data_IF_674252693823
#
_entry.id   IF_674252693823
#
_cell.length_a   1.000
_cell.length_b   1.000
_cell.length_c   1.000
_cell.angle_alpha   90.00
_cell.angle_beta   90.00
_cell.angle_gamma   90.00
#
_symmetry.space_group_name_H-M   'P 1'
#
loop_
_entity.id
_entity.type
_entity.pdbx_description
1 polymer ?
#
# COMPACT_ATOMS: atom_id res chain seq x y z
N UNK A 1 13.77 20.81 -17.78
CA UNK A 1 13.67 19.27 -16.63
C UNK A 1 13.62 18.42 -18.21
N UNK A 2 14.53 17.50 -17.96
CA UNK A 2 14.16 16.37 -18.80
C UNK A 2 13.42 15.50 -18.82
N UNK A 3 12.68 15.17 -20.18
CA UNK A 3 11.38 14.75 -20.53
C UNK A 3 11.43 13.36 -19.41
N UNK A 4 12.30 12.29 -19.50
CA UNK A 4 12.43 11.20 -18.30
C UNK A 4 12.13 11.37 -16.96
N UNK A 5 12.41 12.76 -16.85
CA UNK A 5 11.74 13.17 -15.16
C UNK A 5 10.48 13.82 -14.81
N UNK A 6 10.05 14.29 -15.81
CA UNK A 6 8.39 14.78 -16.50
C UNK A 6 7.59 12.47 -16.07
N UNK A 7 8.28 11.86 -16.70
CA UNK A 7 7.73 11.24 -17.18
C UNK A 7 7.88 10.24 -15.78
N UNK A 8 9.02 9.86 -15.11
CA UNK A 8 9.09 9.29 -14.10
C UNK A 8 8.23 9.67 -13.06
N UNK A 9 7.95 11.03 -12.70
CA UNK A 9 6.72 12.15 -11.86
C UNK A 9 5.54 11.58 -11.92
N UNK A 10 5.06 11.50 -13.45
CA UNK A 10 3.77 11.57 -13.71
C UNK A 10 3.63 10.04 -13.22
N UNK A 11 4.61 8.69 -13.56
CA UNK A 11 4.61 7.41 -13.71
C UNK A 11 4.11 7.41 -11.86
N UNK A 12 5.37 8.06 -11.05
CA UNK A 12 5.03 7.34 -9.66
C UNK A 12 3.34 8.37 -9.15
N UNK A 13 2.80 9.11 -9.59
CA UNK A 13 1.52 10.04 -9.51
C UNK A 13 0.63 8.83 -9.98
N UNK A 14 0.33 8.06 -10.99
CA UNK A 14 -0.57 7.36 -11.15
C UNK A 14 -0.13 6.25 -10.64
N UNK A 15 0.65 5.66 -9.83
CA UNK A 15 1.06 4.58 -9.38
C UNK A 15 0.38 4.74 -8.09
N UNK A 16 0.69 6.19 -7.42
CA UNK A 16 -0.02 6.24 -6.09
C UNK A 16 -1.30 6.72 -5.84
N UNK A 17 -2.15 7.26 -7.26
CA UNK A 17 -3.78 6.75 -7.77
C UNK A 17 -4.22 5.95 -7.74
N UNK A 18 -3.64 4.73 -8.32
CA UNK A 18 -3.93 3.10 -8.29
C UNK A 18 -3.99 2.72 -6.94
N UNK A 19 -2.94 2.76 -6.36
CA UNK A 19 -2.45 2.04 -4.95
C UNK A 19 -3.57 2.98 -3.82
N UNK A 20 -3.60 4.69 -3.92
CA UNK A 20 -5.22 4.64 -3.19
C UNK A 20 -6.45 4.93 -3.13
N UNK A 21 -6.43 4.69 -4.81
CA UNK A 21 -7.61 4.30 -4.98
C UNK A 21 -8.39 3.06 -5.08
N UNK A 22 -7.64 1.99 -5.31
CA UNK A 22 -8.13 0.77 -4.90
C UNK A 22 -8.32 0.43 -3.38
N UNK A 23 -7.56 1.18 -2.85
CA UNK A 23 -8.05 0.83 -1.14
C UNK A 23 -9.51 1.62 -0.66
N UNK A 24 -9.38 2.80 -1.10
CA UNK A 24 -10.46 3.44 -1.27
C UNK A 24 -12.24 2.72 -1.44
N UNK A 25 -11.40 2.42 -2.41
CA UNK A 25 -12.52 2.11 -3.67
C UNK A 25 -13.16 0.64 -2.97
N UNK A 26 -12.36 -0.34 -2.73
CA UNK A 26 -12.40 -2.10 -1.93
C UNK A 26 -12.97 -1.35 -0.26
N UNK A 27 -12.84 -0.42 0.26
CA UNK A 27 -13.07 0.07 1.72
C UNK A 27 -14.54 0.37 1.52
N UNK A 28 -14.83 1.54 0.37
CA UNK A 28 -16.12 2.47 0.41
C UNK A 28 -17.03 1.65 -0.20
N UNK A 29 -16.92 1.10 -1.65
CA UNK A 29 -17.84 0.00 -2.07
C UNK A 29 -17.81 -1.15 -1.80
N UNK A 30 -17.16 -1.82 -2.30
CA UNK A 30 -16.78 -3.24 -2.38
C UNK A 30 -17.34 -3.97 -0.97
N UNK A 31 -16.40 -3.53 -0.37
CA UNK A 31 -16.83 -4.41 1.28
C UNK A 31 -18.25 -4.21 2.03
N UNK A 32 -18.21 -2.93 1.92
CA UNK A 32 -20.10 -2.76 2.26
C UNK A 32 -20.72 -3.51 1.09
N UNK A 33 -20.90 -3.46 -0.36
CA UNK A 33 -21.55 -4.09 -1.08
C UNK A 33 -21.70 -5.62 -0.66
N UNK A 34 -20.70 -6.32 -0.13
CA UNK A 34 -20.59 -7.71 -0.10
C UNK A 34 -21.15 -8.00 1.27
N UNK A 35 -21.15 -6.95 2.01
CA UNK A 35 -21.83 -7.04 3.58
C UNK A 35 -22.97 -7.43 3.27
N UNK A 36 -24.16 -7.03 2.50
CA UNK A 36 -25.74 -7.11 2.13
C UNK A 36 -26.08 -8.49 2.68
N UNK A 37 -26.94 -9.18 2.86
CA UNK A 37 -27.61 -10.45 2.88
C UNK A 37 -27.26 -11.06 1.85
N UNK A 38 -27.80 -10.47 0.67
CA UNK A 38 -28.00 -10.99 -0.62
C UNK A 38 -26.42 -12.20 -0.85
N UNK A 39 -25.69 -10.94 -0.67
CA UNK A 39 -24.06 -11.79 -1.20
C UNK A 39 -23.84 -12.80 -0.53
N UNK A 40 -23.98 -12.95 0.79
CA UNK A 40 -23.66 -13.82 2.08
C UNK A 40 -23.38 -15.01 1.73
N UNK A 41 -23.83 -15.88 0.02
CA UNK A 41 -23.43 -16.74 -0.33
C UNK A 41 -21.77 -17.00 -1.04
N UNK A 42 -21.81 -15.68 -1.84
CA UNK A 42 -20.29 -15.70 -2.45
C UNK A 42 -19.63 -15.16 -1.82
N UNK A 43 -20.35 -14.33 -0.68
CA UNK A 43 -19.30 -12.86 -0.17
C UNK A 43 -17.47 -13.53 0.13
N UNK A 44 -17.37 -14.56 0.76
CA UNK A 44 -16.14 -15.34 0.88
C UNK A 44 -15.32 -15.12 -0.30
N UNK A 45 -15.90 -16.30 -0.86
CA UNK A 45 -15.27 -16.63 -2.42
C UNK A 45 -14.70 -15.45 -3.18
N UNK A 46 -15.59 -14.08 -3.27
CA UNK A 46 -15.75 -12.94 -3.67
C UNK A 46 -14.09 -12.11 -3.24
N UNK A 47 -14.27 -12.02 -1.75
CA UNK A 47 -13.50 -11.03 -1.29
C UNK A 47 -11.66 -11.98 -1.34
N UNK A 48 -11.70 -13.57 -1.32
CA UNK A 48 -10.50 -13.90 -1.26
C UNK A 48 -10.23 -13.88 -2.96
N UNK A 49 -11.11 -14.44 -3.97
CA UNK A 49 -10.72 -13.36 -5.19
C UNK A 49 -10.35 -12.47 -5.43
N UNK A 50 -10.89 -11.39 -4.90
CA UNK A 50 -10.31 -9.53 -5.19
C UNK A 50 -8.78 -9.86 -4.54
N UNK A 51 -8.83 -10.20 -3.10
CA UNK A 51 -7.24 -10.32 -2.58
C UNK A 51 -6.47 -10.66 -3.25
N UNK A 52 -6.86 -11.73 -3.57
CA UNK A 52 -5.65 -12.55 -4.51
C UNK A 52 -5.48 -11.35 -6.09
N UNK A 53 -6.19 -10.76 -6.78
CA UNK A 53 -5.55 -10.07 -7.81
C UNK A 53 -5.38 -8.97 -7.55
N UNK A 54 -5.49 -8.19 -6.32
CA UNK A 54 -5.22 -6.72 -5.57
C UNK A 54 -3.77 -7.27 -4.97
N UNK A 55 -3.47 -8.40 -4.69
CA UNK A 55 -2.37 -9.00 -4.39
C UNK A 55 -0.89 -7.90 -5.17
N UNK A 56 -1.38 -8.91 -6.78
CA UNK A 56 -0.56 -8.78 -7.33
C UNK A 56 -0.37 -7.26 -8.27
N UNK A 57 -1.45 -6.80 -8.63
CA UNK A 57 -1.70 -4.97 -8.64
C UNK A 57 -0.92 -4.29 -7.95
N UNK A 58 -1.28 -4.53 -6.65
CA UNK A 58 -0.47 -3.76 -5.00
C UNK A 58 0.80 -4.17 -5.10
N UNK A 59 1.53 -4.98 -5.17
CA UNK A 59 2.47 -5.51 -5.35
C UNK A 59 3.95 -4.74 -5.85
N UNK A 60 2.96 -5.05 -7.71
CA UNK A 60 3.41 -4.36 -9.03
C UNK A 60 3.56 -2.59 -8.56
N UNK A 61 2.43 -2.00 -8.16
CA UNK A 61 2.47 -0.83 -7.91
C UNK A 61 3.42 -0.59 -7.14
N UNK A 62 3.58 -1.19 -5.85
CA UNK A 62 4.17 -0.91 -4.60
C UNK A 62 5.69 -0.62 -5.28
N UNK A 63 6.01 -1.31 -5.99
CA UNK A 63 7.58 -1.66 -7.04
C UNK A 63 7.47 -0.84 -7.53
N UNK A 64 6.68 -0.22 -8.33
CA UNK A 64 6.85 0.86 -9.17
C UNK A 64 7.19 2.27 -8.52
N UNK A 65 6.27 2.57 -7.43
CA UNK A 65 5.98 3.83 -6.33
C UNK A 65 7.59 3.32 -5.87
N UNK A 66 8.62 2.46 -5.37
CA UNK A 66 9.73 2.54 -5.18
C UNK A 66 11.07 2.95 -5.97
N UNK A 67 11.00 1.87 -7.39
CA UNK A 67 11.89 2.83 -8.28
C UNK A 67 11.47 4.10 -9.03
N UNK A 68 10.61 4.20 -9.19
CA UNK A 68 9.99 5.82 -9.18
C UNK A 68 10.68 6.71 -8.39
N UNK A 69 10.15 6.45 -7.27
CA UNK A 69 10.54 7.53 -5.70
C UNK A 69 12.42 7.53 -6.14
N UNK A 70 13.04 6.36 -6.28
CA UNK A 70 14.86 6.37 -6.01
C UNK A 70 14.92 7.24 -7.15
N UNK A 71 14.57 7.43 -8.17
CA UNK A 71 14.65 8.00 -10.11
C UNK A 71 14.59 9.73 -9.34
N UNK A 72 13.58 9.89 -8.53
CA UNK A 72 12.84 11.39 -8.56
C UNK A 72 13.84 12.26 -7.43
N UNK A 73 14.27 11.22 -6.33
CA UNK A 73 15.44 11.18 -5.73
C UNK A 73 16.70 11.90 -6.26
N UNK A 74 17.10 10.96 -7.24
CA UNK A 74 18.20 11.24 -7.85
C UNK A 74 18.32 12.43 -9.03
N UNK A 75 17.33 12.73 -9.90
CA UNK A 75 17.27 13.83 -10.33
C UNK A 75 17.05 15.18 -9.71
N UNK A 76 17.05 15.54 -8.59
CA UNK A 76 17.35 16.35 -7.36
C UNK A 76 18.70 16.44 -7.15
N UNK A 77 19.38 15.47 -7.66
CA UNK A 77 21.15 15.27 -7.06
C UNK A 77 21.56 14.93 -6.06
N UNK A 78 20.63 14.34 -5.47
CA UNK A 78 21.07 13.34 -4.15
C UNK A 78 21.40 11.68 -4.65
N UNK A 79 22.82 11.56 -4.07
CA UNK A 79 23.48 10.15 -4.71
C UNK A 79 23.51 9.47 -3.51
N UNK A 80 23.92 7.93 -3.81
CA UNK A 80 24.37 7.11 -2.53
C UNK A 80 24.99 7.54 -1.62
N UNK A 81 25.78 8.42 -1.86
CA UNK A 81 26.74 9.07 -1.36
C UNK A 81 26.06 9.98 -0.11
N UNK A 82 25.10 10.92 -0.26
CA UNK A 82 24.01 11.55 0.53
C UNK A 82 23.40 10.80 1.40
N UNK A 83 22.68 9.38 0.76
CA UNK A 83 21.85 8.82 2.01
C UNK A 83 23.16 8.08 2.98
N UNK A 84 24.13 7.63 2.60
CA UNK A 84 24.82 7.06 3.40
C UNK A 84 25.57 8.19 4.71
N UNK A 85 25.87 9.54 3.74
CA UNK A 85 26.61 10.50 5.23
C UNK A 85 25.62 10.99 5.50
N UNK A 86 24.41 11.05 5.32
CA UNK A 86 23.23 12.09 5.83
C UNK A 86 23.10 12.89 5.77
N UNK A 87 23.61 13.63 4.33
CA UNK A 87 23.22 14.48 3.71
C UNK A 87 21.82 14.82 2.84
N UNK A 88 21.45 13.32 2.67
CA UNK A 88 19.87 13.33 2.09
C UNK A 88 19.09 14.15 3.41
N UNK A 89 18.94 13.70 4.46
CA UNK A 89 18.04 13.50 5.93
C UNK A 89 18.38 14.73 6.50
N UNK A 90 18.88 16.45 6.13
CA UNK A 90 19.20 17.44 6.51
C UNK A 90 18.04 18.28 6.18
N UNK A 91 18.29 18.93 6.65
CA UNK A 91 16.94 20.15 6.57
C UNK A 91 15.36 19.44 6.56
N UNK A 92 14.65 20.97 6.51
CA UNK A 92 13.13 20.34 6.28
C UNK A 92 12.68 19.13 5.64
N UNK A 93 13.10 19.38 4.21
CA UNK A 93 12.68 18.48 2.78
C UNK A 93 13.33 16.72 3.25
N UNK A 94 15.00 17.18 3.49
CA UNK A 94 14.99 15.47 4.01
C UNK A 94 14.69 15.35 5.21
N UNK A 95 14.17 15.71 6.20
CA UNK A 95 13.17 15.20 7.45
C UNK A 95 11.57 14.54 7.04
N UNK A 96 11.15 15.49 6.24
CA UNK A 96 9.85 15.20 5.22
C UNK A 96 9.82 14.15 4.47
N UNK A 97 10.97 13.63 3.91
CA UNK A 97 11.36 12.49 3.24
C UNK A 97 11.45 11.06 3.77
N UNK A 98 12.43 11.38 5.16
CA UNK A 98 12.73 10.34 6.24
C UNK A 98 11.37 9.87 6.19
N UNK A 99 10.42 10.72 7.66
CA UNK A 99 9.10 10.44 7.56
C UNK A 99 8.36 9.29 6.79
N UNK A 100 8.29 10.12 5.23
CA UNK A 100 7.29 10.02 4.41
C UNK A 100 8.32 8.18 3.79
N UNK A 101 9.14 7.63 4.09
CA UNK A 101 9.88 6.75 3.68
C UNK A 101 9.84 5.69 5.04
N UNK A 102 9.81 5.97 6.37
CA UNK A 102 9.69 5.38 7.46
C UNK A 102 7.70 4.65 6.89
N UNK A 103 6.95 5.19 6.56
CA UNK A 103 5.74 5.18 6.57
C UNK A 103 5.96 4.05 5.36
N UNK A 104 6.13 4.64 4.42
CA UNK A 104 6.15 3.48 3.11
C UNK A 104 6.84 2.03 3.57
N UNK A 105 8.18 2.01 4.44
CA UNK A 105 8.54 0.54 4.77
C UNK A 105 7.33 0.04 5.89
N UNK A 106 6.80 0.75 6.68
CA UNK A 106 5.26 0.50 7.54
C UNK A 106 4.56 -0.45 6.74
N UNK A 107 4.21 0.42 5.60
CA UNK A 107 2.69 -0.11 4.60
C UNK A 107 3.18 -1.23 4.01
N UNK A 108 4.34 -1.11 3.72
CA UNK A 108 4.90 -2.36 3.17
C UNK A 108 5.50 -3.77 3.77
N UNK A 109 5.88 -3.11 4.91
CA UNK A 109 5.39 -4.56 6.46
C UNK A 109 4.40 -4.69 6.50
N UNK A 110 3.58 -4.03 6.58
CA UNK A 110 1.99 -4.38 7.17
C UNK A 110 1.12 -5.28 5.63
N UNK A 111 1.60 -4.74 4.45
CA UNK A 111 0.73 -5.53 3.12
C UNK A 111 1.37 -7.10 3.17
N UNK A 112 2.86 -6.97 3.37
CA UNK A 112 3.44 -8.31 3.41
C UNK A 112 2.76 -9.47 4.16
N UNK A 113 2.40 -9.03 5.90
CA UNK A 113 2.18 -9.41 6.68
C UNK A 113 0.79 -10.16 6.53
N UNK A 114 -0.44 -8.81 6.04
CA UNK A 114 -1.32 -8.84 5.43
C UNK A 114 -1.85 -10.27 4.45
N UNK A 115 -0.88 -9.65 3.08
CA UNK A 115 -1.52 -10.64 1.52
C UNK A 115 -0.88 -12.13 1.79
N UNK A 116 0.78 -12.42 2.72
CA UNK A 116 1.18 -13.50 2.62
C UNK A 116 1.02 -14.29 3.94
N UNK A 117 0.35 -13.85 4.76
CA UNK A 117 0.22 -14.97 6.33
C UNK A 117 -1.00 -14.52 6.59
N UNK A 118 -2.11 -13.58 6.41
CA UNK A 118 -3.19 -13.64 7.45
C UNK A 118 -4.24 -14.11 6.11
N UNK A 119 -4.16 -13.33 4.45
CA UNK A 119 -5.03 -14.09 4.01
C UNK A 119 -5.25 -15.57 3.61
N UNK A 120 -3.99 -16.36 3.39
CA UNK A 120 -3.69 -17.85 3.11
C UNK A 120 -4.19 -18.33 4.67
N UNK A 121 -3.98 -17.74 5.54
CA UNK A 121 -4.34 -18.46 7.10
C UNK A 121 -5.92 -17.96 7.39
N UNK A 122 -6.55 -17.16 6.83
CA UNK A 122 -7.79 -16.96 7.51
C UNK A 122 -8.76 -18.04 6.35
N UNK A 123 -8.32 -18.53 5.10
CA UNK A 123 -8.67 -19.27 4.24
C UNK A 123 -8.62 -20.58 4.62
N UNK A 124 -7.79 -21.03 4.99
CA UNK A 124 -7.63 -22.89 5.80
C UNK A 124 -8.14 -22.64 6.92
N UNK A 125 -8.57 -21.60 7.47
CA UNK A 125 -9.41 -22.01 9.07
C UNK A 125 -10.70 -22.15 8.44
N UNK A 126 -10.92 -20.87 7.49
CA UNK A 126 -12.26 -21.16 7.05
C UNK A 126 -12.82 -22.62 6.46
N UNK A 127 -11.87 -22.77 5.70
CA UNK A 127 -12.29 -24.39 5.07
C UNK A 127 -12.20 -25.58 6.44
N UNK A 128 -11.87 -25.23 7.29
CA UNK A 128 -11.52 -26.19 8.42
C UNK A 128 -12.89 -25.93 9.51
N UNK A 129 -13.51 -24.89 8.99
CA UNK A 129 -15.17 -24.87 10.02
C UNK A 129 -14.29 -23.99 11.36
N UNK A 130 -13.35 -23.68 11.50
CA UNK A 130 -12.63 -23.58 13.05
C UNK A 130 -13.03 -21.83 13.43
N UNK A 131 -13.60 -21.42 14.48
CA UNK A 131 -14.24 -20.05 15.12
C UNK A 131 -12.74 -19.16 15.04
N UNK A 132 -11.88 -19.59 14.85
CA UNK A 132 -10.45 -18.28 14.79
C UNK A 132 -10.49 -17.76 13.86
N UNK A 133 -10.87 -18.35 12.48
CA UNK A 133 -11.13 -17.72 11.05
C UNK A 133 -11.37 -16.07 11.10
N UNK A 134 -12.99 -16.15 11.83
CA UNK A 134 -13.25 -15.21 11.58
C UNK A 134 -12.56 -13.32 12.39
N UNK A 135 -12.00 -14.01 13.69
CA UNK A 135 -11.02 -13.23 14.74
C UNK A 135 -10.00 -12.95 13.52
N UNK A 136 -9.58 -13.53 12.93
CA UNK A 136 -8.14 -13.42 11.83
C UNK A 136 -8.67 -12.72 10.75
N UNK A 137 -9.94 -12.55 10.20
CA UNK A 137 -10.96 -11.54 9.56
C UNK A 137 -11.45 -10.40 10.51
N UNK A 138 -11.19 -10.33 11.05
CA UNK A 138 -11.35 -8.69 11.57
C UNK A 138 -9.92 -8.52 11.84
N UNK A 139 -8.73 -8.58 12.38
CA UNK A 139 -7.78 -8.10 12.63
C UNK A 139 -7.06 -7.98 11.21
N UNK A 140 -7.42 -8.60 9.91
CA UNK A 140 -7.03 -8.45 8.41
C UNK A 140 -7.37 -7.03 7.95
N UNK A 141 -8.92 -6.93 8.30
CA UNK A 141 -9.80 -5.74 7.84
C UNK A 141 -9.29 -4.95 9.28
N UNK A 142 -8.61 -4.48 9.78
CA UNK A 142 -8.41 -3.52 10.65
C UNK A 142 -6.95 -3.30 10.02
N UNK A 143 -6.14 -4.28 9.57
CA UNK A 143 -4.76 -4.06 9.15
C UNK A 143 -4.84 -2.99 7.62
N UNK A 144 -6.02 -3.63 7.08
CA UNK A 144 -6.71 -2.83 5.63
C UNK A 144 -6.74 -1.59 5.92
N UNK A 145 -7.74 -1.05 6.93
CA UNK A 145 -8.02 0.17 6.98
C UNK A 145 -6.88 0.98 7.63
N UNK A 146 -5.69 0.71 8.65
CA UNK A 146 -4.69 1.17 9.00
C UNK A 146 -3.62 1.34 7.69
N UNK A 147 -3.37 0.55 6.79
CA UNK A 147 -2.61 0.71 5.38
C UNK A 147 -3.34 1.89 4.23
N UNK A 148 -4.65 2.29 4.70
CA UNK A 148 -5.20 3.37 4.03
C UNK A 148 -4.89 4.72 4.51
N UNK A 149 -4.89 4.86 5.96
CA UNK A 149 -4.56 5.80 6.39
C UNK A 149 -3.39 5.99 6.46
N UNK A 150 -2.36 5.35 6.34
CA UNK A 150 -0.87 5.29 5.90
C UNK A 150 -0.32 5.61 4.93
N UNK A 151 -1.43 5.67 4.00
CA UNK A 151 -1.14 5.66 2.73
C UNK A 151 -1.55 7.41 2.31
N UNK A 152 -2.77 7.44 2.98
CA UNK A 152 -3.25 9.51 2.56
C UNK A 152 -2.04 10.06 3.55
N UNK A 153 -1.41 9.57 4.86
CA UNK A 153 -0.58 10.64 5.37
C UNK A 153 1.12 10.15 4.53
N UNK A 154 0.89 9.96 3.70
CA UNK A 154 2.16 9.49 2.54
C UNK A 154 2.15 10.33 2.02
N UNK A 155 0.72 10.37 1.30
CA UNK A 155 0.22 11.36 0.31
C UNK A 155 0.25 12.92 0.50
N UNK A 156 0.59 12.94 2.19
CA UNK A 156 -0.10 14.48 2.46
C UNK A 156 1.58 14.79 2.55
N UNK A 157 2.62 14.01 3.38
CA UNK A 157 4.05 13.71 3.44
C UNK A 157 4.67 14.70 1.74
N UNK A 158 3.58 13.97 0.83
CA UNK A 158 4.40 14.22 -0.70
C UNK A 158 3.77 15.25 -1.12
N UNK A 159 2.97 16.10 -0.29
CA UNK A 159 2.45 17.40 -1.19
C UNK A 159 3.37 18.73 -0.41
N UNK A 160 4.11 18.12 0.75
CA UNK A 160 5.26 19.04 1.59
C UNK A 160 6.88 18.68 0.98
N UNK A 161 6.95 17.96 -0.16
CA UNK A 161 7.77 17.55 -0.78
C UNK A 161 8.30 18.05 -2.37
#
# INVERSE_FOLDING_TARGET
MSGWYLFSVWLHILAATVWIGSMIFLGVAVVPLLRRPEFAPVRTAMLYQLGLRFRWIGWTVLLLLVITGIVNIGYRGYGWDDLFSGALWQGPWGRTLAWKLVLVLLVMGISAVHDFYLGPRTMQLLERGEASAEQLRRVASYLGRLMTLLSLAILALAVLL
#
